data_IF_894483815681
#
_entry.id   IF_894483815681
#
_cell.length_a   1.000
_cell.length_b   1.000
_cell.length_c   1.000
_cell.angle_alpha   90.00
_cell.angle_beta   90.00
_cell.angle_gamma   90.00
#
_symmetry.space_group_name_H-M   'P 1'
#
loop_
_entity.id
_entity.type
_entity.pdbx_description
1 polymer ?
#
# COMPACT_ATOMS: atom_id res chain seq x y z
N UNK A 1 -10.20 2.87 -9.85
CA UNK A 1 -9.48 3.38 -9.08
C UNK A 1 -9.71 1.98 -7.48
N UNK A 2 -8.09 1.89 -7.11
CA UNK A 2 -7.95 1.23 -6.24
C UNK A 2 -8.64 1.42 -4.71
N UNK A 3 -9.18 0.33 -3.77
CA UNK A 3 -9.76 0.51 -2.99
C UNK A 3 -9.05 1.16 -1.85
N UNK A 4 -7.44 0.61 -1.82
CA UNK A 4 -6.76 1.40 -1.27
C UNK A 4 -6.34 2.84 -1.41
N UNK A 5 -6.07 3.28 -2.74
CA UNK A 5 -5.95 4.61 -2.91
C UNK A 5 -7.13 5.59 -1.99
N UNK A 6 -8.31 5.31 -2.36
CA UNK A 6 -9.16 6.00 -1.69
C UNK A 6 -9.21 5.84 -0.62
N UNK A 7 -8.85 4.75 0.04
CA UNK A 7 -8.20 4.63 2.17
C UNK A 7 -7.70 5.53 2.65
N UNK A 8 -6.75 5.36 1.76
CA UNK A 8 -5.18 6.55 2.06
C UNK A 8 -5.27 7.73 2.21
N UNK A 9 -6.13 7.85 0.41
CA UNK A 9 -6.72 9.67 0.35
C UNK A 9 -7.59 10.16 1.34
N UNK A 10 -8.31 9.41 1.78
CA UNK A 10 -9.60 9.70 2.72
C UNK A 10 -9.07 9.78 4.18
N UNK A 11 -8.10 9.06 4.26
CA UNK A 11 -7.25 9.47 5.78
C UNK A 11 -6.14 10.63 5.69
N UNK A 12 -5.32 10.92 4.72
CA UNK A 12 -4.87 12.03 4.32
C UNK A 12 -5.34 13.38 4.62
N UNK A 13 -7.05 13.48 3.91
CA UNK A 13 -7.69 14.38 3.84
C UNK A 13 -8.04 15.00 5.51
N UNK A 14 -8.60 13.52 6.51
CA UNK A 14 -9.08 13.67 7.80
C UNK A 14 -7.94 14.17 8.62
N UNK A 15 -6.57 13.48 8.41
CA UNK A 15 -5.29 13.85 8.84
C UNK A 15 -5.17 15.51 8.81
N UNK A 16 -4.98 16.20 7.23
CA UNK A 16 -5.41 17.82 7.31
C UNK A 16 -6.25 18.50 8.21
N UNK A 17 -7.64 17.87 8.70
CA UNK A 17 -8.30 18.72 9.20
C UNK A 17 -9.73 19.33 7.66
N UNK A 18 -9.21 18.78 6.60
CA UNK A 18 -9.77 19.13 5.79
C UNK A 18 -11.27 18.65 5.91
N UNK A 19 -12.85 19.27 5.15
CA UNK A 19 -13.86 18.59 5.45
C UNK A 19 -14.12 17.34 4.24
N UNK A 20 -14.63 16.62 5.14
CA UNK A 20 -14.39 15.21 4.05
C UNK A 20 -16.08 15.07 3.80
N UNK A 21 -17.08 15.86 3.49
CA UNK A 21 -18.15 15.66 3.00
C UNK A 21 -17.93 15.03 2.32
N UNK A 22 -19.05 13.90 1.61
CA UNK A 22 -19.00 13.00 0.90
C UNK A 22 -19.39 12.96 -0.60
N UNK A 23 -20.27 14.59 -0.81
CA UNK A 23 -20.42 15.42 -1.77
C UNK A 23 -19.36 15.83 -2.86
N UNK A 24 -18.45 16.21 -1.92
CA UNK A 24 -17.03 16.13 -2.60
C UNK A 24 -16.23 15.05 -3.34
N UNK A 25 -16.31 13.83 -2.34
CA UNK A 25 -15.55 12.50 -2.93
C UNK A 25 -16.09 11.93 -4.43
N UNK A 26 -17.65 12.76 -4.37
CA UNK A 26 -18.44 11.68 -5.38
C UNK A 26 -18.67 12.75 -6.67
N UNK A 27 -18.03 13.96 -6.82
CA UNK A 27 -18.28 15.68 -7.89
C UNK A 27 -16.85 15.04 -8.45
N UNK A 28 -16.96 14.86 -9.40
CA UNK A 28 -16.20 15.06 -10.46
C UNK A 28 -15.34 16.35 -10.64
N UNK A 29 -13.94 16.36 -11.22
CA UNK A 29 -12.85 17.44 -11.03
C UNK A 29 -12.95 18.43 -9.51
N UNK A 30 -13.22 17.79 -8.66
CA UNK A 30 -13.35 18.47 -6.86
C UNK A 30 -12.07 18.07 -6.54
N UNK A 31 -11.24 18.93 -5.61
CA UNK A 31 -10.09 18.35 -4.87
C UNK A 31 -10.14 16.80 -4.30
N UNK A 32 -10.72 16.09 -4.60
CA UNK A 32 -10.86 14.73 -4.01
C UNK A 32 -9.52 13.86 -5.19
N UNK A 33 -9.85 14.60 -6.22
CA UNK A 33 -8.72 13.78 -6.99
C UNK A 33 -7.37 13.94 -6.60
N UNK A 34 -7.27 15.63 -5.74
CA UNK A 34 -5.81 15.65 -5.06
C UNK A 34 -5.53 14.79 -4.30
N UNK A 35 -6.04 14.24 -3.42
CA UNK A 35 -6.01 13.46 -2.28
C UNK A 35 -5.64 12.37 -2.95
N UNK A 36 -6.84 11.44 -4.45
CA UNK A 36 -6.13 9.99 -4.68
C UNK A 36 -4.58 10.31 -5.32
N UNK A 37 -4.39 11.51 -5.86
CA UNK A 37 -3.05 11.39 -6.83
C UNK A 37 -1.80 11.84 -5.72
N UNK A 38 -2.04 12.11 -4.57
CA UNK A 38 -1.34 12.40 -3.67
C UNK A 38 -0.77 10.83 -2.55
N UNK A 39 -1.87 10.24 -1.87
CA UNK A 39 -2.43 9.04 -1.97
C UNK A 39 -1.21 7.84 -2.63
N UNK A 40 -1.38 7.56 -4.01
CA UNK A 40 -1.12 7.37 -5.20
C UNK A 40 0.82 7.63 -4.71
N UNK A 41 0.92 8.58 -5.26
CA UNK A 41 2.49 9.17 -4.51
C UNK A 41 2.88 8.90 -3.17
N UNK A 42 2.62 8.81 -2.61
CA UNK A 42 2.97 8.27 -1.26
C UNK A 42 3.26 6.35 -1.13
N UNK A 43 1.79 5.89 -1.49
CA UNK A 43 1.86 4.39 -1.61
C UNK A 43 3.01 4.12 -2.62
N UNK A 44 3.47 4.41 -4.20
CA UNK A 44 4.74 4.76 -4.55
C UNK A 44 6.15 4.75 -3.89
N UNK A 45 6.09 5.74 -3.01
CA UNK A 45 7.28 6.28 -2.32
C UNK A 45 7.91 5.33 -1.50
N UNK A 46 6.49 4.20 -0.77
CA UNK A 46 7.09 3.14 -0.29
C UNK A 46 7.11 1.75 -1.01
N UNK A 47 7.72 2.21 -2.32
CA UNK A 47 8.68 0.70 -3.05
C UNK A 47 9.68 0.32 -2.36
N UNK A 48 10.31 1.74 -2.15
CA UNK A 48 11.56 1.11 -1.51
C UNK A 48 11.74 1.13 -0.33
N UNK A 49 11.55 0.33 0.62
CA UNK A 49 11.09 -0.32 2.00
C UNK A 49 12.48 -0.12 2.82
N UNK A 50 12.51 0.51 3.93
CA UNK A 50 13.73 0.75 5.64
C UNK A 50 14.04 -0.97 5.96
N UNK A 51 15.14 -1.27 5.91
CA UNK A 51 15.82 -2.20 6.64
C UNK A 51 15.35 -2.39 8.11
N UNK A 52 14.73 -1.65 8.59
CA UNK A 52 14.14 -2.01 9.80
C UNK A 52 12.39 -2.64 9.44
N UNK A 53 11.26 -2.14 8.30
CA UNK A 53 10.70 -2.86 7.72
C UNK A 53 10.95 -4.60 7.32
N UNK A 54 12.17 -4.24 6.51
CA UNK A 54 12.12 -5.43 6.41
C UNK A 54 13.00 -6.47 7.23
N UNK A 55 13.45 -6.36 8.29
CA UNK A 55 13.72 -7.19 9.31
C UNK A 55 12.62 -7.64 10.24
N UNK A 56 11.47 -6.84 10.54
CA UNK A 56 10.50 -6.92 10.72
C UNK A 56 9.60 -7.87 10.22
N UNK A 57 9.54 -7.93 8.68
CA UNK A 57 8.77 -8.83 7.49
C UNK A 57 9.50 -10.22 8.39
N UNK A 58 10.98 -9.93 7.98
CA UNK A 58 11.70 -11.20 7.97
C UNK A 58 11.33 -12.53 9.66
N UNK A 59 11.31 -11.71 10.45
CA UNK A 59 10.88 -12.22 11.61
C UNK A 59 9.28 -12.91 12.03
N UNK A 60 8.79 -12.28 11.18
CA UNK A 60 7.17 -12.79 10.95
C UNK A 60 6.92 -14.13 9.71
N UNK A 61 7.64 -14.00 8.66
CA UNK A 61 7.40 -14.73 7.74
C UNK A 61 8.39 -15.90 8.55
N UNK A 62 7.82 -16.87 9.31
CA UNK A 62 8.26 -17.83 9.45
C UNK A 62 8.72 -18.93 7.99
N UNK A 63 9.67 -19.56 7.75
CA UNK A 63 10.25 -20.19 7.12
C UNK A 63 9.12 -21.23 7.26
N UNK A 64 8.39 -21.14 6.19
CA UNK A 64 6.87 -22.54 5.98
C UNK A 64 8.09 -24.20 5.34
N UNK A 65 8.60 -24.67 6.48
CA UNK A 65 9.32 -25.95 6.64
C UNK A 65 8.27 -26.53 6.53
N UNK A 66 7.64 -27.03 4.93
CA UNK A 66 7.16 -28.25 4.60
C UNK A 66 8.13 -29.53 4.82
N UNK A 67 7.61 -30.27 6.09
CA UNK A 67 8.14 -31.58 5.93
C UNK A 67 8.65 -32.34 5.22
N UNK A 68 7.71 -32.54 4.62
CA UNK A 68 7.81 -33.11 3.37
C UNK A 68 8.13 -32.90 1.79
N UNK A 69 8.78 -31.59 1.89
CA UNK A 69 9.86 -30.99 1.07
C UNK A 69 11.50 -30.84 1.90
N UNK A 70 12.16 -31.37 0.85
CA UNK A 70 13.14 -31.28 1.50
C UNK A 70 14.10 -30.03 1.44
N UNK A 71 13.87 -28.94 1.25
CA UNK A 71 14.00 -27.62 0.82
C UNK A 71 13.16 -26.21 1.74
N UNK A 72 13.53 -25.55 1.88
CA UNK A 72 13.04 -24.60 2.97
C UNK A 72 12.40 -23.63 1.49
N UNK A 73 11.87 -23.18 1.41
CA UNK A 73 10.87 -22.29 0.37
C UNK A 73 11.47 -20.54 1.99
N UNK A 74 12.90 -20.29 0.95
CA UNK A 74 13.23 -18.58 1.36
C UNK A 74 12.14 -17.81 0.17
N UNK A 75 10.95 -17.04 1.30
CA UNK A 75 10.76 -16.08 0.01
C UNK A 75 11.37 -14.72 0.04
N UNK A 76 11.64 -13.83 -0.58
CA UNK A 76 12.18 -13.16 -0.85
C UNK A 76 11.36 -11.64 -0.07
N UNK A 77 11.41 -11.36 0.84
CA UNK A 77 10.35 -10.00 1.64
C UNK A 77 10.74 -8.71 0.50
N UNK A 78 11.33 -8.44 0.22
CA UNK A 78 11.59 -7.41 -0.69
C UNK A 78 10.99 -7.33 -2.21
N UNK A 79 10.66 -8.66 -2.73
CA UNK A 79 10.00 -8.89 -4.01
C UNK A 79 8.83 -9.19 -3.50
N UNK A 80 8.09 -9.31 -2.16
CA UNK A 80 6.65 -9.64 -1.84
C UNK A 80 6.47 -7.92 -1.16
N UNK A 81 7.14 -7.52 -0.84
CA UNK A 81 7.02 -6.24 -0.47
C UNK A 81 6.34 -5.60 -1.45
N UNK A 82 7.29 -5.21 -2.76
CA UNK A 82 7.25 -4.92 -4.16
C UNK A 82 5.80 -5.30 -4.51
N UNK A 83 5.59 -6.40 -4.72
CA UNK A 83 3.89 -6.97 -5.44
C UNK A 83 3.23 -6.24 -4.53
N UNK A 84 3.20 -6.10 -3.09
CA UNK A 84 2.04 -5.54 -2.28
C UNK A 84 1.86 -4.22 -2.77
N UNK A 85 2.87 -3.53 -2.90
CA UNK A 85 3.00 -1.90 -3.24
C UNK A 85 2.22 -2.00 -4.99
N UNK A 86 2.86 -2.87 -5.48
CA UNK A 86 2.18 -3.01 -7.11
C UNK A 86 0.53 -2.96 -6.98
N UNK A 87 -0.02 -4.20 -6.21
CA UNK A 87 -1.20 -4.45 -6.27
C UNK A 87 -1.94 -3.32 -5.42
N UNK A 88 -1.76 -2.53 -4.21
CA UNK A 88 -2.21 -1.21 -4.18
C UNK A 88 -2.11 -0.46 -5.36
N UNK A 89 -1.54 -0.15 -5.85
CA UNK A 89 -1.04 0.86 -7.25
C UNK A 89 -2.54 0.40 -8.77
N UNK A 90 -3.00 -1.35 -8.20
CA UNK A 90 -3.65 -1.60 -9.44
C UNK A 90 -5.17 -0.65 -9.91
N UNK A 91 -5.04 -0.33 -11.08
CA UNK A 91 -6.70 0.36 -11.37
C UNK A 91 -6.18 1.67 -11.17
N UNK A 92 -4.85 2.34 -10.98
CA UNK A 92 -4.92 3.71 -11.48
C UNK A 92 -4.14 3.62 -13.48
N UNK A 93 -5.23 3.69 -14.11
CA UNK A 93 -5.46 3.75 -15.12
C UNK A 93 -6.74 4.57 -15.86
#
# INVERSE_FOLDING_TARGET
MSEVIERVARAMQADAGEPADELYWSTPGTGAGIWRTLAAAAIRAMRDPSDAILDVMHDRIQILVDPAKRTADIQNDRDLWQAMIDAALVGEG
#
